data_IF_521506194100
#
_entry.id   IF_521506194100
#
_cell.length_a   1.000
_cell.length_b   1.000
_cell.length_c   1.000
_cell.angle_alpha   90.00
_cell.angle_beta   90.00
_cell.angle_gamma   90.00
#
_symmetry.space_group_name_H-M   'P 1'
#
loop_
_entity.id
_entity.type
_entity.pdbx_description
1 polymer ?
#
# COMPACT_ATOMS: atom_id res chain seq x y z
N UNK A 1 -39.18 10.25 20.00
CA UNK A 1 -37.64 11.70 20.06
C UNK A 1 -37.15 11.44 18.77
N UNK A 2 -36.60 12.61 18.22
CA UNK A 2 -35.66 12.64 16.81
C UNK A 2 -34.24 12.58 17.31
N UNK A 3 -33.25 11.88 17.35
CA UNK A 3 -32.03 11.94 17.56
C UNK A 3 -31.67 12.66 16.53
N UNK A 4 -30.43 13.55 16.74
CA UNK A 4 -30.28 14.70 15.57
C UNK A 4 -29.91 14.46 14.27
N UNK A 5 -29.29 15.10 13.56
CA UNK A 5 -28.89 14.58 12.09
C UNK A 5 -27.70 13.99 12.44
N UNK A 6 -26.86 13.52 12.04
CA UNK A 6 -25.78 12.90 12.09
C UNK A 6 -24.50 14.12 11.20
N UNK A 7 -23.85 14.04 12.53
CA UNK A 7 -22.65 15.10 12.18
C UNK A 7 -21.09 14.50 11.81
N UNK A 8 -20.40 15.11 11.75
CA UNK A 8 -18.78 14.67 11.35
C UNK A 8 -18.25 15.45 12.59
N UNK A 9 -18.15 13.91 13.18
CA UNK A 9 -17.68 14.07 15.24
C UNK A 9 -16.11 15.23 14.91
N UNK A 10 -15.41 15.84 14.03
CA UNK A 10 -14.12 16.77 14.08
C UNK A 10 -14.86 18.06 13.61
N UNK A 11 -15.28 18.14 12.33
CA UNK A 11 -15.81 19.14 12.22
C UNK A 11 -17.18 19.83 11.51
N UNK A 12 -18.13 18.94 12.19
CA UNK A 12 -19.74 19.07 11.94
C UNK A 12 -20.18 18.94 11.08
N UNK A 13 -19.43 18.83 9.60
CA UNK A 13 -20.16 18.73 8.86
C UNK A 13 -20.77 17.17 8.48
N UNK A 14 -22.23 17.64 7.96
CA UNK A 14 -23.41 17.01 7.45
C UNK A 14 -23.09 16.18 6.37
N UNK A 15 -21.93 16.08 5.36
CA UNK A 15 -21.76 15.52 4.58
C UNK A 15 -21.91 13.78 4.66
N UNK A 16 -21.49 13.05 3.60
CA UNK A 16 -21.46 11.88 4.02
C UNK A 16 -20.46 11.08 4.85
N UNK A 17 -20.79 10.51 5.74
CA UNK A 17 -19.98 9.84 6.67
C UNK A 17 -19.72 8.46 6.84
N UNK A 18 -18.43 8.17 6.96
CA UNK A 18 -18.18 7.17 7.39
C UNK A 18 -18.88 6.33 8.58
N UNK A 19 -18.65 4.75 8.99
CA UNK A 19 -19.43 4.41 10.11
C UNK A 19 -19.21 5.05 11.17
N UNK A 20 -17.44 5.45 11.96
CA UNK A 20 -17.18 6.23 12.69
C UNK A 20 -17.66 8.06 12.77
N UNK A 21 -18.55 8.13 11.98
CA UNK A 21 -19.24 10.11 11.78
C UNK A 21 -17.87 10.67 12.09
N UNK A 22 -16.50 10.22 10.89
CA UNK A 22 -16.19 11.35 9.77
C UNK A 22 -16.71 11.44 8.29
N UNK A 23 -16.56 12.89 8.40
CA UNK A 23 -16.48 13.14 6.98
C UNK A 23 -15.24 12.26 6.06
N UNK A 24 -15.34 12.44 4.85
CA UNK A 24 -14.12 11.91 3.90
C UNK A 24 -12.94 12.82 4.11
N UNK A 25 -12.88 14.34 4.27
CA UNK A 25 -11.68 14.82 4.17
C UNK A 25 -10.67 14.83 6.22
N UNK A 26 -11.71 14.59 7.18
CA UNK A 26 -11.50 14.19 8.27
C UNK A 26 -11.32 13.01 8.29
N UNK A 27 -11.32 11.87 7.69
CA UNK A 27 -11.12 10.87 7.59
C UNK A 27 -9.54 10.04 7.22
N UNK A 28 -9.76 11.33 5.57
CA UNK A 28 -8.23 10.69 5.15
C UNK A 28 -7.14 11.65 5.51
N UNK A 29 -7.81 12.68 6.19
CA UNK A 29 -6.13 13.50 7.06
C UNK A 29 -5.69 12.73 8.56
N UNK A 30 -6.69 12.03 9.33
CA UNK A 30 -6.57 11.17 10.13
C UNK A 30 -6.17 9.85 9.89
N UNK A 31 -6.36 9.30 8.81
CA UNK A 31 -6.45 7.65 8.68
C UNK A 31 -5.34 7.27 7.83
N UNK A 32 -4.11 7.24 7.88
CA UNK A 32 -2.71 6.60 6.75
C UNK A 32 -3.56 5.16 6.17
N UNK A 33 -4.00 5.41 4.88
CA UNK A 33 -4.68 4.19 4.13
C UNK A 33 -3.87 3.27 3.67
N UNK A 34 -2.23 3.37 3.54
CA UNK A 34 -1.19 2.54 3.09
C UNK A 34 0.39 3.58 3.52
N UNK A 35 1.13 2.75 3.54
CA UNK A 35 2.58 3.10 3.64
C UNK A 35 3.46 2.55 2.78
N UNK A 36 4.58 2.83 1.95
CA UNK A 36 5.14 2.17 1.31
C UNK A 36 6.43 2.99 1.24
N UNK A 37 7.35 2.06 1.64
CA UNK A 37 8.97 2.67 1.41
C UNK A 37 9.38 3.78 -0.40
N UNK A 38 10.16 4.59 0.13
CA UNK A 38 10.31 4.75 -1.30
C UNK A 38 11.39 4.28 -1.88
N UNK A 39 11.88 3.50 -1.53
CA UNK A 39 13.37 2.96 -2.06
C UNK A 39 12.66 1.60 -1.42
N UNK A 40 12.75 0.58 -1.73
CA UNK A 40 12.59 -1.43 -1.52
C UNK A 40 14.27 -1.97 -2.12
N UNK A 41 14.82 -2.51 -0.81
CA UNK A 41 16.12 -3.48 -1.46
C UNK A 41 15.87 -4.96 -1.75
N UNK A 42 15.94 -5.25 -2.70
CA UNK A 42 16.12 -6.39 -3.29
C UNK A 42 17.42 -7.20 -3.35
N UNK A 43 17.50 -8.26 -3.36
CA UNK A 43 18.64 -9.55 -3.04
C UNK A 43 18.75 -10.45 -4.67
N UNK A 44 19.71 -10.42 -4.85
CA UNK A 44 20.22 -11.02 -6.28
C UNK A 44 21.33 -11.31 -6.31
N UNK A 45 21.61 -13.05 -6.47
CA UNK A 45 22.85 -13.63 -6.30
C UNK A 45 23.31 -13.42 -7.46
N UNK A 46 24.68 -13.24 -7.57
CA UNK A 46 25.54 -12.63 -8.65
C UNK A 46 25.80 -14.09 -9.18
N UNK A 47 25.98 -15.55 -8.50
CA UNK A 47 26.60 -16.44 -8.96
C UNK A 47 25.78 -17.46 -9.92
N UNK A 48 24.46 -17.70 -9.67
CA UNK A 48 23.40 -18.19 -9.95
C UNK A 48 22.01 -16.97 -10.66
N UNK A 49 21.81 -15.97 -10.65
CA UNK A 49 21.07 -14.95 -10.74
C UNK A 49 19.21 -15.36 -9.90
N UNK A 50 19.21 -16.18 -9.23
CA UNK A 50 18.03 -15.93 -8.10
C UNK A 50 17.75 -14.72 -7.61
N UNK A 51 16.88 -14.78 -7.54
CA UNK A 51 16.55 -13.45 -6.33
C UNK A 51 15.84 -14.14 -4.85
N UNK A 52 15.90 -13.32 -4.18
CA UNK A 52 15.68 -13.19 -2.05
C UNK A 52 14.43 -13.07 -2.67
N UNK A 53 12.76 -13.64 -2.32
CA UNK A 53 11.82 -12.79 -2.09
C UNK A 53 11.23 -14.39 -0.91
N UNK A 54 10.36 -13.35 -0.08
CA UNK A 54 9.74 -14.20 1.08
C UNK A 54 10.70 -15.42 1.48
N UNK A 55 12.09 -15.14 1.60
CA UNK A 55 12.90 -15.38 2.49
C UNK A 55 13.03 -17.24 1.84
N UNK A 56 12.96 -17.29 0.13
CA UNK A 56 12.92 -18.04 -0.29
C UNK A 56 13.90 -17.44 -1.42
N UNK A 57 15.01 -18.63 -2.12
CA UNK A 57 15.68 -18.17 -3.25
C UNK A 57 15.21 -18.89 -4.37
N UNK A 58 14.70 -17.90 -5.47
CA UNK A 58 13.99 -18.72 -6.83
C UNK A 58 14.39 -18.05 -8.28
N UNK A 59 14.05 -18.41 -8.92
CA UNK A 59 14.16 -18.15 -10.51
C UNK A 59 12.59 -17.24 -10.57
N UNK A 60 12.78 -16.13 -10.79
CA UNK A 60 11.55 -15.04 -11.24
C UNK A 60 11.87 -14.48 -11.97
N UNK A 61 10.70 -14.27 -13.06
CA UNK A 61 10.72 -12.82 -14.10
C UNK A 61 11.30 -11.34 -13.40
N UNK A 62 12.05 -10.43 -13.61
CA UNK A 62 12.34 -9.39 -12.72
C UNK A 62 10.65 -8.73 -12.39
N UNK A 63 10.11 -8.44 -13.43
CA UNK A 63 8.38 -7.28 -13.21
C UNK A 63 7.89 -8.31 -12.59
N UNK A 64 7.65 -9.80 -12.08
CA UNK A 64 7.19 -10.92 -10.91
C UNK A 64 8.04 -10.11 -9.31
N UNK A 65 9.08 -10.35 -9.64
CA UNK A 65 10.11 -9.84 -8.53
C UNK A 65 9.63 -8.70 -7.85
N UNK A 66 9.83 -7.35 -8.79
CA UNK A 66 9.43 -6.24 -8.02
C UNK A 66 8.06 -5.90 -7.75
N UNK A 67 7.25 -6.94 -8.05
CA UNK A 67 5.94 -6.98 -7.76
C UNK A 67 5.55 -7.37 -6.16
N UNK A 68 6.83 -8.91 -6.35
CA UNK A 68 6.90 -9.00 -4.96
C UNK A 68 7.16 -8.99 -3.99
N UNK A 69 8.44 -7.72 -3.96
CA UNK A 69 8.88 -6.37 -3.31
C UNK A 69 7.87 -5.43 -2.86
N UNK A 70 7.29 -5.10 -3.51
CA UNK A 70 6.11 -3.65 -3.23
C UNK A 70 4.88 -4.27 -2.34
N UNK A 71 4.58 -6.47 -2.68
CA UNK A 71 3.49 -6.69 -2.22
C UNK A 71 3.97 -6.76 -0.71
N UNK A 72 5.22 -6.71 -0.28
CA UNK A 72 5.88 -7.34 0.89
C UNK A 72 5.79 -5.84 2.02
N UNK A 73 6.51 -4.83 0.95
CA UNK A 73 7.07 -3.54 1.51
C UNK A 73 5.81 -2.67 2.05
N UNK A 74 4.34 -3.40 1.06
CA UNK A 74 3.13 -2.45 1.38
C UNK A 74 2.60 -2.65 2.71
N UNK A 75 2.40 -1.60 3.56
CA UNK A 75 1.73 -1.50 4.98
C UNK A 75 -0.05 -0.95 4.39
N UNK A 76 -0.67 -1.51 4.66
CA UNK A 76 -2.07 -1.10 4.03
C UNK A 76 -2.89 -1.18 5.81
N UNK A 77 -3.89 0.04 6.27
CA UNK A 77 -4.71 0.18 6.90
C UNK A 77 -5.44 -1.09 7.60
N UNK A 78 -5.79 -1.61 8.54
CA UNK A 78 -5.77 -3.19 8.87
C UNK A 78 -7.79 -3.18 8.18
N UNK A 79 -8.38 -2.34 8.43
CA UNK A 79 -9.37 -2.77 8.00
C UNK A 79 -9.76 -2.48 6.25
N UNK A 80 -9.04 -2.71 5.54
CA UNK A 80 -8.96 -2.99 3.94
C UNK A 80 -9.52 -3.78 3.80
N UNK A 81 -9.95 -3.90 2.93
CA UNK A 81 -11.09 -5.72 2.20
C UNK A 81 -10.91 -5.07 0.55
N UNK A 82 -10.57 -6.65 0.23
CA UNK A 82 -10.29 -6.35 -1.82
C UNK A 82 -9.52 -5.45 -1.80
N UNK A 83 -8.18 -5.95 -1.29
CA UNK A 83 -7.11 -5.19 -1.85
C UNK A 83 -6.73 -4.97 -2.91
N UNK A 84 -6.50 -4.40 -4.28
CA UNK A 84 -5.54 -4.64 -6.07
C UNK A 84 -4.57 -3.61 -5.48
N UNK A 85 -3.41 -3.90 -6.24
CA UNK A 85 -2.24 -3.63 -6.35
C UNK A 85 -2.06 -3.96 -8.32
N UNK A 86 -1.66 -2.45 -8.56
CA UNK A 86 -1.43 -2.62 -9.46
C UNK A 86 -0.13 -1.96 -9.90
N UNK A 87 1.11 -2.22 -10.41
CA UNK A 87 2.72 -1.76 -10.49
C UNK A 87 3.18 -1.23 -12.19
N UNK A 88 3.69 0.00 -12.16
CA UNK A 88 4.58 0.01 -13.43
C UNK A 88 5.68 0.28 -13.35
N UNK A 89 6.69 -0.82 -14.19
CA UNK A 89 7.99 -0.85 -13.58
C UNK A 89 8.55 -0.34 -14.76
N UNK A 90 9.42 0.82 -14.42
CA UNK A 90 10.61 1.68 -15.21
C UNK A 90 12.13 1.48 -14.84
N UNK A 91 13.02 0.87 -15.79
CA UNK A 91 14.44 0.77 -15.81
C UNK A 91 14.99 2.29 -15.67
N UNK A 92 15.60 2.44 -14.42
CA UNK A 92 16.14 4.11 -14.23
C UNK A 92 17.71 4.10 -14.70
N UNK A 93 18.43 2.78 -15.06
CA UNK A 93 19.58 2.42 -15.05
C UNK A 93 19.56 0.95 -15.46
N UNK A 94 21.09 0.62 -16.44
CA UNK A 94 21.87 -0.34 -17.30
C UNK A 94 22.68 -0.46 -15.45
N UNK A 95 22.82 -0.11 -14.61
CA UNK A 95 24.04 -0.71 -13.89
C UNK A 95 23.81 -1.49 -12.62
N UNK A 96 22.20 -1.63 -12.55
CA UNK A 96 21.28 -2.51 -11.56
C UNK A 96 20.67 -3.63 -12.27
N UNK A 97 20.68 -4.01 -13.29
CA UNK A 97 20.02 -5.41 -14.26
C UNK A 97 21.18 -6.24 -14.02
#
# INVERSE_FOLDING_TARGET
>A
MSLGKAFCVVCGAEDELTKERLCVPCFKERTKLSILSETIQGFRCPKCMMYLHSGRWGHHESEEYHEGLVQEALEVEGRTEALGIGIMSEEIDERNT
#
